data_IF_789550489461
#
_entry.id   IF_789550489461
#
_cell.length_a   1.000
_cell.length_b   1.000
_cell.length_c   1.000
_cell.angle_alpha   90.00
_cell.angle_beta   90.00
_cell.angle_gamma   90.00
#
_symmetry.space_group_name_H-M   'P 1'
#
loop_
_entity.id
_entity.type
_entity.pdbx_description
1 polymer ?
#
# COMPACT_ATOMS: atom_id res chain seq x y z
N UNK A 1 9.75 3.45 8.47
CA UNK A 1 9.29 4.00 7.06
C UNK A 1 7.91 4.94 7.98
N UNK A 2 7.32 6.16 7.81
CA UNK A 2 6.51 6.86 8.57
C UNK A 2 5.51 7.54 7.20
N UNK A 3 4.34 6.62 7.46
CA UNK A 3 3.56 6.87 6.13
C UNK A 3 3.27 8.25 6.49
N UNK A 4 3.76 9.14 5.60
CA UNK A 4 3.21 10.37 5.20
C UNK A 4 1.84 11.20 5.73
N UNK A 5 1.11 12.17 6.42
CA UNK A 5 0.59 12.66 7.51
C UNK A 5 -1.04 12.43 6.63
N UNK A 6 -1.24 11.36 6.40
CA UNK A 6 -2.69 10.68 5.92
C UNK A 6 -3.12 10.92 4.18
N UNK A 7 -3.62 9.91 3.80
CA UNK A 7 -3.89 10.17 2.58
C UNK A 7 -5.47 11.04 2.20
N UNK A 8 -5.28 11.96 1.39
CA UNK A 8 -5.88 13.11 0.83
C UNK A 8 -6.62 12.53 -0.31
N UNK A 9 -8.28 12.94 -0.68
CA UNK A 9 -9.03 13.09 -1.64
C UNK A 9 -8.92 14.19 -1.90
N UNK A 10 -8.89 14.80 -3.24
CA UNK A 10 -8.85 16.39 -4.01
C UNK A 10 -9.86 15.84 -4.87
N UNK A 11 -10.90 17.33 -4.76
CA UNK A 11 -11.77 17.66 -5.55
C UNK A 11 -11.44 19.67 -5.95
N UNK A 12 -10.75 19.93 -6.71
CA UNK A 12 -10.68 20.41 -6.92
C UNK A 12 -8.92 21.13 -6.19
N UNK A 13 -7.83 21.95 -6.60
CA UNK A 13 -6.80 22.86 -6.21
C UNK A 13 -6.51 23.20 -4.79
N UNK A 14 -6.19 22.16 -3.82
CA UNK A 14 -5.85 22.43 -2.42
C UNK A 14 -7.51 22.48 -1.68
N UNK A 15 -8.54 21.95 -2.38
CA UNK A 15 -9.99 21.31 -1.64
C UNK A 15 -10.19 19.87 -1.61
N UNK A 16 -9.48 19.42 -0.36
CA UNK A 16 -9.42 17.84 -0.24
C UNK A 16 -11.20 17.68 0.44
N UNK A 17 -11.52 16.35 -0.10
CA UNK A 17 -12.90 16.18 1.07
C UNK A 17 -12.94 15.04 1.86
N UNK A 18 -11.92 14.58 1.54
CA UNK A 18 -11.57 13.39 2.70
C UNK A 18 -10.30 13.62 2.77
N UNK A 19 -10.24 13.17 4.43
CA UNK A 19 -8.54 12.42 4.53
C UNK A 19 -8.65 11.01 5.39
N UNK A 20 -7.96 10.42 5.17
CA UNK A 20 -7.65 9.54 6.28
C UNK A 20 -5.91 9.63 7.01
N UNK A 21 -5.64 9.71 8.31
CA UNK A 21 -4.18 9.97 8.59
C UNK A 21 -4.02 9.03 8.82
N UNK A 22 -2.97 8.65 9.53
CA UNK A 22 -1.61 7.80 9.74
C UNK A 22 -2.48 6.81 10.53
N UNK A 23 -3.22 7.27 11.04
CA UNK A 23 -3.73 6.13 12.24
C UNK A 23 -5.24 5.59 12.05
N UNK A 24 -5.70 6.18 10.31
CA UNK A 24 -6.66 5.87 10.11
C UNK A 24 -8.27 6.63 10.69
N UNK A 25 -8.00 7.39 11.23
CA UNK A 25 -9.29 8.47 11.29
C UNK A 25 -9.41 9.23 10.05
N UNK A 26 -10.50 9.25 9.41
CA UNK A 26 -11.35 10.07 8.79
C UNK A 26 -11.78 11.67 8.85
N UNK A 27 -11.62 12.29 8.12
CA UNK A 27 -12.18 13.65 7.86
C UNK A 27 -12.58 13.52 6.67
N UNK A 28 -13.76 14.44 7.05
CA UNK A 28 -14.91 14.35 5.69
C UNK A 28 -15.19 16.19 5.67
N UNK A 29 -14.48 17.07 6.42
CA UNK A 29 -13.97 18.43 6.01
C UNK A 29 -15.81 18.96 6.32
N UNK A 30 -16.76 18.49 6.83
CA UNK A 30 -18.29 18.76 6.46
C UNK A 30 -19.18 18.44 5.66
N UNK A 31 -18.33 17.75 4.98
CA UNK A 31 -18.72 16.90 3.72
C UNK A 31 -20.29 16.29 3.61
N UNK A 32 -21.32 16.41 3.28
CA UNK A 32 -22.45 15.31 3.72
C UNK A 32 -22.08 14.14 2.44
N UNK A 33 -21.79 12.56 3.85
CA UNK A 33 -21.54 11.20 3.70
C UNK A 33 -22.73 11.41 2.73
N UNK A 34 -23.14 11.10 1.42
CA UNK A 34 -24.08 10.94 0.77
C UNK A 34 -24.23 9.40 1.42
N UNK A 35 -24.99 8.78 1.99
CA UNK A 35 -25.54 7.57 2.05
C UNK A 35 -27.16 7.45 0.94
N UNK A 36 -26.69 7.67 -0.50
CA UNK A 36 -28.09 7.72 -1.16
C UNK A 36 -27.71 5.88 -0.72
N UNK A 37 -29.48 5.57 -0.47
CA UNK A 37 -29.86 4.34 -0.06
C UNK A 37 -30.48 3.88 -1.28
N UNK A 38 -30.33 3.62 -2.68
CA UNK A 38 -31.08 2.97 -3.84
C UNK A 38 -30.07 2.23 -4.12
N UNK A 39 -30.30 0.45 -3.39
CA UNK A 39 -29.43 -0.80 -3.49
C UNK A 39 -29.32 -1.56 -5.06
N UNK A 40 -29.72 -0.61 -5.94
CA UNK A 40 -29.05 -0.84 -7.52
C UNK A 40 -27.70 -0.38 -8.21
N UNK A 41 -27.35 0.94 -6.99
CA UNK A 41 -25.93 1.29 -7.82
C UNK A 41 -25.25 0.65 -7.08
N UNK A 42 -25.04 -0.26 -5.89
CA UNK A 42 -23.89 -0.73 -5.32
C UNK A 42 -23.38 -2.36 -5.44
N UNK A 43 -24.29 -2.59 -6.23
CA UNK A 43 -23.77 -4.20 -6.71
C UNK A 43 -23.11 -4.09 -8.31
N UNK A 44 -23.34 -2.83 -8.96
CA UNK A 44 -22.18 -2.82 -9.51
C UNK A 44 -22.07 -0.95 -9.79
N UNK A 45 -20.52 -1.29 -9.67
CA UNK A 45 -19.63 0.25 -10.04
C UNK A 45 -19.74 1.30 -9.19
N UNK A 46 -19.32 0.62 -8.24
CA UNK A 46 -18.40 1.80 -6.71
C UNK A 46 -17.28 2.33 -7.19
N UNK A 47 -16.79 3.62 -7.98
CA UNK A 47 -15.74 3.92 -7.89
C UNK A 47 -15.27 5.14 -7.87
N UNK A 48 -14.07 5.76 -7.75
CA UNK A 48 -13.85 7.21 -7.85
C UNK A 48 -13.64 7.54 -8.82
N UNK A 49 -15.06 8.62 -9.66
CA UNK A 49 -15.24 9.75 -10.32
C UNK A 49 -14.08 10.92 -10.35
N UNK A 50 -13.35 11.00 -11.65
CA UNK A 50 -12.32 12.19 -12.08
C UNK A 50 -12.99 12.47 -13.12
N UNK A 51 -12.73 14.30 -12.98
CA UNK A 51 -13.26 15.21 -13.86
C UNK A 51 -12.93 15.56 -14.75
N UNK A 52 -10.95 14.51 -15.26
CA UNK A 52 -10.38 15.10 -16.10
C UNK A 52 -9.47 17.01 -15.91
N UNK A 53 -10.11 17.17 -15.00
CA UNK A 53 -9.36 18.69 -14.75
C UNK A 53 -8.57 18.99 -13.58
N UNK A 54 -8.92 18.10 -12.21
CA UNK A 54 -8.59 18.81 -11.13
C UNK A 54 -8.78 17.59 -9.68
N UNK A 55 -9.48 16.62 -10.33
CA UNK A 55 -9.63 15.18 -9.27
C UNK A 55 -8.46 14.81 -9.44
N UNK A 56 -7.86 14.12 -7.97
CA UNK A 56 -6.85 13.21 -8.01
C UNK A 56 -6.85 12.82 -6.45
N UNK A 57 -6.15 11.51 -6.41
CA UNK A 57 -5.66 11.46 -4.93
C UNK A 57 -4.17 11.40 -4.86
N UNK A 58 -4.05 12.36 -3.61
CA UNK A 58 -2.16 12.35 -3.17
C UNK A 58 -2.06 11.75 -2.03
N UNK A 59 -0.93 10.90 -1.96
CA UNK A 59 -0.40 10.26 -1.11
C UNK A 59 0.37 10.92 -0.35
N UNK A 60 0.47 12.57 -0.09
CA UNK A 60 0.80 13.08 0.35
C UNK A 60 2.10 13.46 0.23
N UNK A 61 2.86 12.16 0.23
CA UNK A 61 4.42 12.81 -0.31
C UNK A 61 4.65 11.10 -1.55
N UNK A 62 5.99 11.88 -2.27
CA UNK A 62 6.71 10.78 -3.03
C UNK A 62 6.97 9.69 -1.93
N UNK A 63 6.63 7.96 -2.40
CA UNK A 63 6.36 6.97 -1.86
C UNK A 63 7.02 6.23 -2.96
N UNK A 64 8.17 5.47 -2.24
CA UNK A 64 8.70 4.03 -2.79
C UNK A 64 7.97 3.19 -2.11
N UNK A 65 7.39 2.19 -3.61
CA UNK A 65 6.69 1.36 -2.71
C UNK A 65 7.48 -0.25 -3.62
N UNK A 66 8.57 0.21 -4.19
CA UNK A 66 9.74 -1.00 -4.68
C UNK A 66 10.76 -0.30 -5.22
N UNK A 67 11.86 -1.00 -4.74
CA UNK A 67 13.32 -0.47 -5.49
C UNK A 67 13.59 -1.51 -6.58
N UNK A 68 12.59 -2.87 -6.85
CA UNK A 68 12.68 -3.94 -7.62
C UNK A 68 11.89 -4.37 -8.81
N UNK A 69 11.29 -5.40 -8.80
CA UNK A 69 9.95 -6.05 -9.66
C UNK A 69 9.01 -5.41 -8.85
N UNK A 70 7.92 -4.99 -9.53
CA UNK A 70 6.57 -4.38 -9.23
C UNK A 70 5.46 -4.39 -10.22
N UNK A 71 4.39 -4.53 -9.30
CA UNK A 71 2.87 -4.29 -10.28
C UNK A 71 1.87 -3.68 -10.18
N UNK A 72 1.27 -2.84 -10.80
CA UNK A 72 -0.12 -1.70 -10.56
C UNK A 72 -0.50 -2.24 -11.24
N UNK A 73 -1.55 -2.73 -10.79
CA UNK A 73 -3.19 -2.84 -11.16
C UNK A 73 -4.64 -1.76 -11.27
N UNK A 74 -5.20 -1.60 -11.78
CA UNK A 74 -6.49 -0.66 -11.76
C UNK A 74 -7.60 -1.54 -12.42
N UNK A 75 -9.15 -1.14 -12.18
CA UNK A 75 -9.73 -1.14 -13.02
C UNK A 75 -10.23 0.66 -13.38
N UNK A 76 -10.56 0.29 -14.56
CA UNK A 76 -10.34 1.90 -15.37
C UNK A 76 -11.72 1.98 -16.23
N UNK A 77 -12.79 2.79 -16.32
CA UNK A 77 -13.30 3.66 -17.12
C UNK A 77 -13.32 4.84 -17.56
N UNK A 78 -12.55 5.05 -18.58
CA UNK A 78 -12.51 6.14 -19.13
C UNK A 78 -13.33 7.04 -20.32
N UNK A 79 -13.90 7.77 -20.15
CA UNK A 79 -14.97 8.24 -20.65
C UNK A 79 -14.86 9.48 -22.25
N UNK A 80 -13.72 8.52 -22.01
CA UNK A 80 -12.63 9.42 -23.74
C UNK A 80 -11.20 9.43 -23.81
N UNK A 81 -11.19 7.91 -24.39
CA UNK A 81 -9.45 7.31 -24.28
C UNK A 81 -8.97 8.03 -25.73
N UNK A 82 -9.38 8.82 -26.19
CA UNK A 82 -8.83 9.48 -27.27
C UNK A 82 -8.54 11.35 -27.05
N UNK A 83 -8.75 11.42 -25.70
CA UNK A 83 -8.21 12.75 -25.43
C UNK A 83 -6.99 13.57 -26.07
N UNK A 84 -7.10 14.86 -26.19
CA UNK A 84 -6.53 15.71 -26.57
C UNK A 84 -4.76 15.35 -25.41
N UNK A 85 -4.48 15.03 -24.41
CA UNK A 85 -4.21 14.86 -23.14
C UNK A 85 -3.64 13.41 -22.61
N UNK A 86 -2.85 13.07 -22.25
CA UNK A 86 -2.66 11.21 -21.83
C UNK A 86 -3.61 11.43 -20.06
N UNK A 87 -3.83 10.81 -19.47
CA UNK A 87 -4.81 10.04 -18.80
C UNK A 87 -4.07 9.30 -17.79
N UNK A 88 -3.12 10.19 -16.62
CA UNK A 88 -2.57 9.10 -15.67
C UNK A 88 -3.43 8.50 -15.06
N UNK A 89 -3.07 6.74 -14.53
CA UNK A 89 -3.59 6.15 -13.83
C UNK A 89 -2.87 6.13 -12.47
N UNK A 90 -1.85 6.57 -12.33
CA UNK A 90 -1.11 6.97 -11.18
C UNK A 90 0.31 7.68 -11.44
N UNK A 91 0.99 8.49 -10.75
CA UNK A 91 1.96 9.16 -11.37
C UNK A 91 2.61 9.90 -10.23
N UNK A 92 4.25 10.47 -10.83
CA UNK A 92 5.34 10.99 -10.23
C UNK A 92 6.26 11.04 -11.53
N UNK A 93 6.67 12.36 -11.13
CA UNK A 93 7.29 13.42 -11.87
C UNK A 93 8.46 12.85 -12.63
N UNK A 94 9.18 12.14 -12.33
CA UNK A 94 10.53 11.14 -12.22
C UNK A 94 11.12 10.06 -12.38
N UNK A 95 9.97 9.28 -12.88
CA UNK A 95 10.16 8.40 -12.78
C UNK A 95 9.41 7.35 -13.99
N UNK A 96 9.60 5.90 -14.60
CA UNK A 96 9.04 5.67 -15.85
C UNK A 96 7.51 5.04 -15.56
N UNK A 97 7.35 4.62 -13.87
CA UNK A 97 6.16 4.11 -13.36
C UNK A 97 5.08 5.48 -13.62
N UNK A 98 6.01 6.50 -12.89
CA UNK A 98 5.06 7.93 -12.82
C UNK A 98 4.17 8.26 -14.22
N UNK A 99 3.99 7.49 -15.32
CA UNK A 99 3.32 7.48 -16.54
C UNK A 99 2.29 6.58 -17.11
N UNK A 100 2.43 5.46 -15.96
CA UNK A 100 1.80 4.78 -16.82
C UNK A 100 -0.57 5.37 -16.77
N UNK A 101 -0.39 5.23 -18.22
CA UNK A 101 -1.79 6.10 -18.44
C UNK A 101 -2.16 5.69 -19.84
N UNK A 102 -3.57 5.87 -19.96
CA UNK A 102 -4.08 5.94 -21.39
C UNK A 102 -3.48 7.28 -21.97
N UNK A 103 -2.97 6.76 -23.60
CA UNK A 103 -2.31 7.24 -24.14
C UNK A 103 -3.77 8.48 -25.18
N UNK A 104 -3.04 9.39 -25.62
CA UNK A 104 -4.10 9.49 -26.56
C UNK A 104 -4.38 8.73 -28.15
N UNK A 105 -3.71 7.97 -27.98
CA UNK A 105 -3.93 6.96 -28.76
C UNK A 105 -4.50 5.88 -28.63
N UNK A 106 -5.26 5.56 -27.52
CA UNK A 106 -6.29 5.05 -26.64
C UNK A 106 -5.56 4.04 -25.92
N UNK A 107 -4.84 3.65 -26.05
CA UNK A 107 -3.90 2.56 -25.59
C UNK A 107 -3.49 2.65 -24.37
N UNK A 108 -2.55 1.27 -23.60
CA UNK A 108 -2.20 1.67 -22.10
C UNK A 108 -0.73 1.78 -22.92
N UNK A 109 -0.08 3.09 -21.55
CA UNK A 109 1.17 3.49 -22.01
C UNK A 109 2.11 3.44 -20.89
N UNK A 110 3.58 3.77 -20.70
CA UNK A 110 4.22 4.56 -19.59
C UNK A 110 5.64 4.76 -21.11
N UNK A 111 6.33 5.82 -20.19
CA UNK A 111 7.37 7.27 -20.64
C UNK A 111 8.62 6.17 -20.30
N UNK A 112 9.41 5.61 -20.83
CA UNK A 112 10.39 5.16 -20.79
C UNK A 112 11.78 5.85 -20.48
N UNK A 113 11.84 6.92 -19.55
CA UNK A 113 13.08 7.72 -19.70
C UNK A 113 14.34 7.22 -19.84
N UNK A 114 14.93 6.11 -19.76
CA UNK A 114 15.84 5.89 -20.32
C UNK A 114 16.46 5.58 -22.16
N UNK A 115 15.22 5.38 -22.49
CA UNK A 115 15.40 5.20 -23.90
C UNK A 115 14.43 6.80 -24.73
N UNK A 116 13.90 7.81 -23.70
CA UNK A 116 12.97 9.04 -24.15
C UNK A 116 11.94 8.19 -25.15
N UNK A 117 11.32 7.21 -24.94
CA UNK A 117 10.00 7.11 -26.19
C UNK A 117 9.33 6.54 -24.91
N UNK A 118 7.62 6.47 -25.44
CA UNK A 118 6.57 5.86 -25.16
C UNK A 118 6.98 4.71 -25.40
N UNK A 119 6.41 3.25 -24.58
CA UNK A 119 5.91 1.99 -24.76
C UNK A 119 4.71 2.32 -24.62
N UNK A 120 3.97 1.18 -25.71
CA UNK A 120 2.55 0.81 -25.64
C UNK A 120 1.76 -0.42 -25.71
N UNK A 121 0.78 -0.24 -24.97
CA UNK A 121 -0.18 -1.93 -25.25
C UNK A 121 -0.25 -1.70 -26.72
N UNK A 122 -0.97 -3.02 -27.19
CA UNK A 122 -1.54 -3.36 -28.28
C UNK A 122 -2.72 -2.54 -28.89
N UNK A 123 -3.83 -2.76 -27.42
CA UNK A 123 -5.15 -2.55 -27.75
C UNK A 123 -5.79 -1.17 -27.20
N UNK A 124 -6.21 -0.65 -28.39
CA UNK A 124 -7.02 0.44 -28.01
C UNK A 124 -8.51 0.00 -26.95
N UNK A 125 -8.63 0.73 -25.79
CA UNK A 125 -9.42 1.20 -25.16
C UNK A 125 -10.67 1.49 -25.79
N UNK A 126 -11.93 0.60 -25.17
CA UNK A 126 -13.30 1.24 -25.79
C UNK A 126 -14.13 2.36 -24.70
N UNK A 127 -14.29 3.53 -24.83
CA UNK A 127 -14.85 4.96 -24.18
C UNK A 127 -15.79 4.10 -23.27
N UNK A 128 -16.08 4.56 -22.31
CA UNK A 128 -17.18 3.92 -21.15
C UNK A 128 -17.44 2.72 -20.74
N UNK A 129 -16.17 1.67 -21.55
CA UNK A 129 -16.07 0.38 -20.72
C UNK A 129 -15.28 0.56 -19.53
N UNK A 130 -15.57 -0.51 -18.21
CA UNK A 130 -14.44 -1.17 -17.51
C UNK A 130 -13.53 -2.05 -18.39
N UNK A 131 -12.11 -1.58 -18.11
CA UNK A 131 -11.52 -2.61 -18.43
C UNK A 131 -10.45 -2.72 -17.29
N UNK A 132 -9.76 -3.80 -16.68
CA UNK A 132 -8.66 -4.24 -15.93
C UNK A 132 -7.27 -3.80 -16.77
N UNK A 133 -6.60 -2.80 -16.19
CA UNK A 133 -5.31 -2.50 -16.49
C UNK A 133 -4.16 -2.92 -15.47
N UNK A 134 -3.37 -3.42 -16.36
CA UNK A 134 -2.20 -3.95 -15.46
C UNK A 134 -0.64 -3.40 -15.96
N UNK A 135 0.08 -2.91 -15.45
CA UNK A 135 1.76 -2.82 -15.67
C UNK A 135 2.23 -3.84 -14.63
N UNK A 136 3.10 -4.93 -15.24
CA UNK A 136 4.16 -4.71 -14.69
C UNK A 136 5.31 -5.02 -15.05
N UNK A 137 6.45 -4.86 -14.32
CA UNK A 137 8.10 -4.61 -14.39
C UNK A 137 9.00 -5.61 -13.86
N UNK A 138 9.37 -6.71 -14.07
CA UNK A 138 10.13 -7.74 -13.47
C UNK A 138 11.31 -7.43 -12.85
N UNK A 139 12.00 -6.43 -12.67
CA UNK A 139 12.96 -6.14 -12.11
C UNK A 139 14.30 -6.14 -12.51
N UNK A 140 14.17 -6.36 -13.96
CA UNK A 140 15.60 -6.26 -14.96
C UNK A 140 15.61 -5.11 -15.45
N UNK A 141 15.22 -5.44 -17.33
CA UNK A 141 14.43 -5.05 -18.22
C UNK A 141 13.42 -4.76 -18.86
N UNK A 142 12.69 -5.58 -18.22
CA UNK A 142 10.95 -6.06 -19.14
C UNK A 142 10.50 -5.70 -18.23
N UNK A 143 9.20 -4.42 -19.36
CA UNK A 143 7.79 -4.42 -18.76
C UNK A 143 6.85 -4.97 -19.69
N UNK A 144 5.46 -5.13 -18.74
CA UNK A 144 4.40 -5.90 -19.77
C UNK A 144 3.02 -5.30 -19.12
N UNK A 145 2.29 -5.11 -20.14
CA UNK A 145 0.85 -4.86 -20.16
C UNK A 145 -0.06 -5.60 -20.36
N UNK A 146 -0.82 -5.96 -19.33
CA UNK A 146 -1.93 -6.96 -19.65
C UNK A 146 -3.55 -6.00 -19.68
N UNK A 147 -4.31 -6.29 -20.35
CA UNK A 147 -5.57 -6.08 -20.47
C UNK A 147 -6.71 -7.07 -20.06
N UNK A 148 -7.89 -6.67 -18.99
CA UNK A 148 -8.75 -7.64 -18.64
C UNK A 148 -8.25 -8.96 -18.77
N UNK A 149 -7.13 -9.08 -18.33
CA UNK A 149 -6.70 -10.67 -17.66
C UNK A 149 -5.74 -11.13 -18.72
N UNK A 150 -5.45 -10.72 -20.01
CA UNK A 150 -4.66 -11.15 -20.70
C UNK A 150 -3.35 -10.11 -21.33
N UNK A 151 -2.12 -10.75 -21.66
CA UNK A 151 -1.50 -9.72 -21.98
C UNK A 151 -1.83 -8.93 -23.36
N UNK A 152 -1.13 -7.98 -23.09
CA UNK A 152 -1.54 -6.67 -24.13
C UNK A 152 -0.44 -6.21 -24.78
N UNK A 153 0.97 -6.82 -24.56
CA UNK A 153 1.94 -6.34 -25.02
C UNK A 153 3.11 -7.49 -25.03
N UNK A 154 4.10 -7.78 -25.85
CA UNK A 154 5.29 -7.89 -25.94
C UNK A 154 6.08 -7.44 -24.82
N UNK A 155 7.14 -8.31 -24.64
CA UNK A 155 8.17 -7.58 -23.16
C UNK A 155 8.42 -6.30 -24.05
N UNK A 156 8.10 -5.06 -23.12
CA UNK A 156 8.75 -3.58 -23.53
C UNK A 156 9.91 -3.33 -22.56
N UNK A 157 11.14 -2.77 -23.33
CA UNK A 157 12.42 -2.28 -22.98
C UNK A 157 12.11 -1.07 -21.58
N UNK A 158 12.25 -1.23 -20.88
CA UNK A 158 12.53 -0.55 -19.20
C UNK A 158 13.76 0.03 -19.09
N UNK A 159 14.34 0.59 -19.48
CA UNK A 159 15.52 1.35 -19.93
C UNK A 159 15.69 2.32 -18.59
N UNK A 160 17.41 2.87 -18.39
CA UNK A 160 16.99 4.08 -17.62
C UNK A 160 17.93 3.63 -16.53
N UNK A 161 18.20 4.43 -15.29
CA UNK A 161 19.12 4.29 -14.20
C UNK A 161 18.29 3.48 -13.10
N UNK A 162 18.74 3.41 -12.49
CA UNK A 162 18.17 2.07 -11.01
C UNK A 162 17.05 3.20 -10.42
N UNK A 163 17.32 4.44 -10.21
CA UNK A 163 16.28 5.35 -9.66
C UNK A 163 15.25 5.61 -10.35
N UNK A 164 15.24 5.86 -11.47
CA UNK A 164 14.25 5.62 -12.70
C UNK A 164 13.59 4.40 -12.87
N UNK A 165 13.65 3.20 -12.52
CA UNK A 165 13.51 1.81 -12.33
C UNK A 165 12.41 1.70 -10.93
N UNK A 166 12.61 2.14 -9.94
CA UNK A 166 12.20 2.16 -9.18
C UNK A 166 10.15 2.62 -9.18
N UNK A 167 9.27 1.57 -8.08
CA UNK A 167 8.23 2.01 -8.16
C UNK A 167 7.89 3.20 -6.92
N UNK A 168 8.11 4.43 -7.37
CA UNK A 168 7.64 5.55 -6.95
C UNK A 168 6.47 6.63 -6.92
N UNK A 169 5.59 6.83 -6.21
CA UNK A 169 4.44 7.34 -6.86
C UNK A 169 4.44 8.51 -6.15
N UNK A 170 3.57 9.18 -6.76
CA UNK A 170 3.03 10.05 -5.39
C UNK A 170 1.40 10.40 -5.78
N UNK A 171 0.57 10.28 -7.12
CA UNK A 171 -0.39 10.76 -7.17
C UNK A 171 -1.39 9.25 -8.07
N UNK A 172 -2.75 9.21 -7.55
CA UNK A 172 -3.67 8.44 -8.57
C UNK A 172 -4.37 9.26 -9.20
N UNK A 173 -4.54 9.01 -10.25
CA UNK A 173 -5.27 10.20 -11.27
C UNK A 173 -4.72 11.54 -12.32
N UNK A 174 -3.28 11.49 -11.22
CA UNK A 174 -3.10 12.18 -11.95
C UNK A 174 -1.09 12.21 -12.47
N UNK A 175 -0.36 12.74 -12.44
CA UNK A 175 0.68 12.85 -12.56
C UNK A 175 1.68 14.20 -11.88
N UNK A 176 1.21 15.10 -12.06
CA UNK A 176 2.48 16.22 -11.47
C UNK A 176 1.22 17.66 -11.56
N UNK A 177 0.92 17.52 -9.88
CA UNK A 177 0.07 19.16 -9.73
C UNK A 177 0.87 20.19 -9.37
N UNK A 178 2.15 20.33 -9.16
CA UNK A 178 2.84 21.54 -8.76
C UNK A 178 3.18 23.01 -9.42
N UNK A 179 3.81 22.79 -11.06
CA UNK A 179 4.51 23.32 -11.83
C UNK A 179 4.61 23.52 -13.42
N UNK A 180 2.85 23.30 -13.45
CA UNK A 180 2.67 24.06 -14.74
C UNK A 180 1.22 24.42 -14.94
N UNK A 181 0.65 25.40 -15.22
CA UNK A 181 -0.62 25.74 -15.74
C UNK A 181 -1.31 25.26 -16.90
N UNK A 182 -0.86 23.80 -17.25
CA UNK A 182 -1.02 24.02 -18.75
C UNK A 182 -1.23 22.47 -19.50
N UNK A 183 -1.23 21.51 -18.05
CA UNK A 183 -1.06 20.14 -18.69
C UNK A 183 -2.04 19.31 -17.93
N UNK A 184 -3.65 19.39 -18.44
CA UNK A 184 -4.56 18.57 -17.90
C UNK A 184 -4.29 16.71 -18.04
N UNK A 185 -3.24 16.31 -17.40
CA UNK A 185 -2.86 15.06 -17.57
C UNK A 185 -3.46 14.24 -16.49
N UNK A 186 -5.25 14.70 -15.92
CA UNK A 186 -5.65 13.71 -15.26
C UNK A 186 -6.21 13.10 -15.83
N UNK A 187 -6.72 12.08 -15.08
CA UNK A 187 -7.75 10.61 -15.94
C UNK A 187 -9.34 11.46 -15.46
N UNK A 188 -9.72 11.17 -16.67
CA UNK A 188 -11.42 11.62 -17.09
C UNK A 188 -12.07 10.00 -17.00
N UNK A 189 -12.93 10.21 -16.06
CA UNK A 189 -13.87 9.03 -15.82
C UNK A 189 -13.20 7.82 -14.74
N UNK A 190 -13.90 7.02 -14.24
CA UNK A 190 -14.14 6.17 -13.10
C UNK A 190 -12.55 5.15 -12.68
N UNK A 191 -12.26 4.86 -11.55
CA UNK A 191 -11.48 4.28 -11.40
C UNK A 191 -11.78 3.39 -9.71
N UNK A 192 -11.76 2.13 -10.09
CA UNK A 192 -11.51 1.27 -8.79
C UNK A 192 -10.55 0.27 -8.66
N UNK A 193 -10.42 -0.53 -7.76
CA UNK A 193 -9.61 -1.51 -6.95
C UNK A 193 -7.60 -1.30 -7.98
N UNK A 194 -7.20 0.00 -7.05
CA UNK A 194 -5.58 0.24 -7.56
C UNK A 194 -5.20 -0.28 -6.65
N UNK A 195 -4.43 -1.27 -7.42
CA UNK A 195 -3.26 -2.00 -6.01
C UNK A 195 -1.71 -1.97 -6.31
N UNK A 196 -0.80 -1.75 -5.70
CA UNK A 196 0.54 -1.71 -6.12
C UNK A 196 0.75 -2.89 -5.29
N UNK A 197 2.01 -3.61 -6.16
CA UNK A 197 2.54 -4.94 -5.22
C UNK A 197 3.78 -4.72 -5.57
N UNK A 198 5.16 -4.93 -4.72
CA UNK A 198 6.38 -4.79 -4.55
C UNK A 198 6.63 -6.47 -5.43
N UNK A 199 5.91 -6.67 -6.46
CA UNK A 199 6.61 -7.97 -6.85
C UNK A 199 5.95 -8.30 -8.34
N UNK A 200 6.66 -8.57 -9.78
CA UNK A 200 6.14 -9.25 -10.74
C UNK A 200 5.19 -10.53 -10.59
N UNK A 201 3.95 -9.91 -11.02
CA UNK A 201 2.54 -10.77 -10.78
C UNK A 201 2.98 -11.64 -12.12
N UNK A 202 2.94 -13.26 -12.26
CA UNK A 202 2.82 -14.20 -13.49
C UNK A 202 1.71 -13.75 -14.60
N UNK A 203 1.58 -13.94 -15.80
CA UNK A 203 0.27 -14.29 -16.16
C UNK A 203 -0.84 -15.27 -15.34
N UNK A 204 -0.98 -16.05 -14.73
CA UNK A 204 -1.72 -16.79 -14.26
C UNK A 204 -2.43 -16.09 -13.10
N UNK A 205 -1.67 -15.09 -11.80
CA UNK A 205 -1.80 -14.40 -11.09
C UNK A 205 -2.50 -12.93 -11.42
N UNK A 206 -2.38 -12.79 -12.77
CA UNK A 206 -3.23 -11.69 -13.29
C UNK A 206 -4.31 -12.06 -13.51
N UNK A 207 -4.50 -13.25 -14.17
CA UNK A 207 -5.89 -13.32 -14.19
C UNK A 207 -6.78 -13.94 -13.24
N UNK A 208 -5.93 -14.32 -12.24
CA UNK A 208 -6.63 -14.23 -10.55
C UNK A 208 -7.02 -12.75 -9.88
N UNK A 209 -6.08 -11.91 -10.37
CA UNK A 209 -6.27 -10.49 -10.17
C UNK A 209 -7.54 -9.71 -11.22
N UNK A 210 -7.98 -10.38 -12.12
CA UNK A 210 -8.50 -9.71 -13.13
C UNK A 210 -10.24 -10.53 -12.40
N UNK A 211 -10.47 -11.64 -12.07
CA UNK A 211 -11.41 -12.44 -11.53
C UNK A 211 -11.42 -11.75 -10.09
N UNK A 212 -10.66 -11.24 -9.59
CA UNK A 212 -11.12 -10.17 -8.11
C UNK A 212 -10.78 -11.33 -7.03
N UNK A 213 -9.60 -11.67 -7.58
CA UNK A 213 -8.73 -12.75 -6.18
C UNK A 213 -7.17 -12.35 -6.40
N UNK A 214 -7.74 -11.34 -5.37
CA UNK A 214 -5.68 -10.77 -5.48
C UNK A 214 -4.89 -12.24 -4.98
N UNK A 215 -3.89 -12.06 -6.01
CA UNK A 215 -2.51 -13.61 -5.88
C UNK A 215 -1.98 -13.31 -4.52
N UNK A 216 -1.32 -12.13 -4.76
CA UNK A 216 -0.75 -11.64 -3.32
C UNK A 216 -1.64 -11.07 -2.33
N UNK A 217 -2.32 -11.15 -1.84
CA UNK A 217 -3.31 -11.02 -0.83
C UNK A 217 -2.20 -10.74 0.70
N UNK A 218 -2.23 -10.41 1.39
CA UNK A 218 -2.08 -10.14 2.71
C UNK A 218 -2.68 -11.69 3.33
N UNK A 219 -2.62 -12.63 3.38
CA UNK A 219 -2.99 -13.74 4.02
C UNK A 219 -2.23 -13.23 5.28
N UNK A 220 -2.90 -12.53 5.97
CA UNK A 220 -2.11 -12.58 7.84
C UNK A 220 -2.41 -13.96 8.15
N UNK A 221 -1.57 -14.01 8.32
CA UNK A 221 -0.94 -15.62 8.76
C UNK A 221 -0.57 -14.70 9.75
N UNK A 222 -1.13 -14.66 10.86
CA UNK A 222 -0.81 -13.94 12.51
C UNK A 222 0.32 -15.10 12.99
N UNK A 223 1.65 -14.30 13.08
CA UNK A 223 2.66 -15.41 13.29
C UNK A 223 2.54 -15.33 14.67
N UNK A 224 2.08 -14.43 15.41
CA UNK A 224 2.22 -14.33 16.82
C UNK A 224 1.17 -15.30 16.95
N UNK A 225 1.37 -15.78 17.95
CA UNK A 225 0.99 -17.00 18.64
C UNK A 225 0.63 -16.27 20.15
N UNK A 226 -0.97 -16.00 20.32
CA UNK A 226 -1.57 -15.84 21.80
C UNK A 226 -0.65 -13.65 22.12
N UNK A 227 -1.50 -13.45 20.65
CA UNK A 227 -0.84 -11.48 20.75
C UNK A 227 -1.82 -11.44 22.18
N UNK A 228 -2.79 -11.58 22.42
CA UNK A 228 -3.66 -11.05 23.37
C UNK A 228 -2.82 -11.05 24.92
N UNK A 229 -1.82 -12.05 24.91
CA UNK A 229 -0.75 -12.53 26.21
C UNK A 229 -2.14 -12.98 27.52
N UNK A 230 -2.83 -14.08 26.94
CA UNK A 230 -3.68 -14.66 27.85
C UNK A 230 -2.92 -15.57 29.23
N UNK A 231 -1.71 -16.25 28.87
CA UNK A 231 -0.99 -16.71 29.95
C UNK A 231 0.91 -16.64 29.21
N UNK A 232 1.51 -17.59 30.19
CA UNK A 232 2.84 -17.40 29.62
C UNK A 232 3.12 -18.41 29.14
N UNK A 233 2.10 -19.22 28.54
CA UNK A 233 2.36 -20.86 27.93
C UNK A 233 3.14 -20.20 26.47
N UNK A 234 2.92 -19.17 25.74
CA UNK A 234 3.06 -18.83 24.72
C UNK A 234 4.82 -17.72 24.51
N UNK A 235 5.20 -17.67 26.04
CA UNK A 235 5.99 -16.43 26.32
C UNK A 235 6.38 -16.53 27.29
N UNK A 236 7.64 -16.05 27.21
CA UNK A 236 9.16 -16.32 28.23
C UNK A 236 9.15 -14.98 28.84
N UNK A 237 8.77 -14.55 30.16
CA UNK A 237 9.13 -13.21 30.62
C UNK A 237 10.29 -13.23 30.47
N UNK A 238 10.78 -11.95 30.52
CA UNK A 238 12.24 -11.68 30.51
C UNK A 238 11.48 -10.55 31.80
N UNK A 239 13.27 -10.14 32.49
CA UNK A 239 13.17 -8.94 33.56
C UNK A 239 12.47 -7.96 33.71
N UNK A 240 11.55 -7.74 34.79
CA UNK A 240 10.45 -6.46 34.30
C UNK A 240 9.32 -6.85 33.71
N UNK A 241 9.19 -8.06 33.14
CA UNK A 241 8.20 -8.23 32.30
C UNK A 241 6.97 -8.74 33.29
N UNK A 242 6.11 -9.25 32.54
CA UNK A 242 4.75 -10.19 33.52
C UNK A 242 3.44 -10.12 32.51
N UNK A 243 3.04 -10.89 32.71
CA UNK A 243 1.78 -11.24 31.38
C UNK A 243 0.56 -11.50 32.42
N UNK A 244 -0.60 -10.91 32.44
CA UNK A 244 -1.60 -10.70 33.31
C UNK A 244 -2.90 -10.48 32.43
N UNK A 245 -3.99 -10.01 33.00
CA UNK A 245 -5.56 -9.64 32.90
C UNK A 245 -5.19 -8.10 31.99
N UNK A 246 -4.18 -7.41 32.04
CA UNK A 246 -3.67 -5.96 31.77
C UNK A 246 -2.66 -6.55 29.94
N UNK A 247 -2.74 -7.53 29.94
CA UNK A 247 -1.82 -8.16 28.70
C UNK A 247 -0.04 -8.05 29.22
N UNK A 248 0.88 -7.67 28.23
CA UNK A 248 2.57 -7.89 28.70
C UNK A 248 2.70 -6.46 28.87
N UNK A 249 3.32 -6.47 30.55
CA UNK A 249 3.25 -5.10 30.94
C UNK A 249 4.89 -5.13 31.20
N UNK A 250 5.81 -4.42 30.93
CA UNK A 250 6.81 -4.15 30.99
C UNK A 250 7.06 -2.97 32.09
N UNK A 251 7.94 -2.92 33.42
CA UNK A 251 8.62 -2.34 34.52
C UNK A 251 10.08 -1.98 34.42
N UNK A 252 10.55 -1.29 34.30
CA UNK A 252 12.13 -0.88 34.85
C UNK A 252 12.69 -0.24 33.55
N UNK A 253 14.34 -0.99 33.60
CA UNK A 253 15.69 0.07 32.73
C UNK A 253 14.93 -0.85 31.37
N UNK A 254 15.64 -1.88 30.86
CA UNK A 254 15.29 -2.72 29.40
C UNK A 254 15.34 -4.22 30.08
N UNK A 255 14.40 -4.89 29.31
CA UNK A 255 14.51 -6.09 29.03
C UNK A 255 13.43 -6.38 27.67
N UNK A 256 13.54 -7.69 27.21
CA UNK A 256 12.19 -8.08 26.27
C UNK A 256 11.41 -9.77 26.81
N UNK A 257 10.05 -9.77 25.67
CA UNK A 257 9.72 -10.83 26.03
C UNK A 257 9.79 -11.65 24.63
N UNK A 258 9.49 -12.65 24.77
CA UNK A 258 10.13 -13.83 23.88
C UNK A 258 9.11 -14.57 23.25
N UNK A 259 8.08 -14.52 22.11
CA UNK A 259 7.33 -15.73 22.12
C UNK A 259 7.71 -17.21 21.79
N UNK A 260 7.26 -18.03 22.25
CA UNK A 260 7.31 -19.47 21.90
C UNK A 260 6.13 -20.23 21.51
N UNK A 261 5.95 -21.31 20.35
CA UNK A 261 7.54 -21.29 19.89
C UNK A 261 7.85 -20.63 19.07
N UNK A 262 9.25 -20.72 18.46
CA UNK A 262 10.18 -19.42 17.91
C UNK A 262 9.55 -19.36 16.46
N UNK A 263 9.18 -18.07 15.92
CA UNK A 263 8.70 -17.93 14.58
C UNK A 263 9.93 -17.05 13.75
N UNK A 264 10.37 -18.43 12.68
CA UNK A 264 11.22 -17.28 11.42
C UNK A 264 10.43 -16.17 10.58
N UNK A 265 10.86 -15.12 10.25
CA UNK A 265 11.08 -14.49 9.00
C UNK A 265 11.94 -14.60 8.26
N UNK A 266 11.32 -14.69 6.52
CA UNK A 266 11.62 -14.81 5.79
C UNK A 266 12.48 -13.46 4.93
N UNK A 267 13.53 -13.91 4.79
CA UNK A 267 14.50 -12.61 4.39
C UNK A 267 13.82 -12.60 2.89
N UNK A 268 14.18 -11.06 2.49
CA UNK A 268 13.30 -10.47 1.36
C UNK A 268 12.23 -10.06 1.13
N UNK A 269 11.45 -10.23 2.81
CA UNK A 269 10.15 -10.15 2.76
C UNK A 269 9.64 -9.02 3.65
N UNK A 270 8.70 -8.16 3.22
CA UNK A 270 8.15 -7.24 4.27
C UNK A 270 7.06 -8.08 5.38
N UNK A 271 7.15 -7.34 6.39
CA UNK A 271 6.42 -7.54 7.80
C UNK A 271 5.86 -6.25 8.01
N UNK A 272 4.41 -6.31 8.99
CA UNK A 272 3.91 -5.32 9.60
C UNK A 272 3.67 -5.86 11.05
N UNK A 273 4.02 -4.98 12.39
CA UNK A 273 3.53 -5.87 13.24
C UNK A 273 2.57 -4.40 13.99
N UNK A 274 1.51 -5.14 14.98
CA UNK A 274 0.70 -3.97 15.02
C UNK A 274 0.66 -4.58 16.64
N UNK A 275 -0.04 -3.29 17.50
CA UNK A 275 -0.40 -3.58 18.96
C UNK A 275 -1.55 -2.35 19.86
N UNK A 276 -2.26 -2.77 20.77
CA UNK A 276 -2.37 -1.89 21.53
C UNK A 276 -1.34 -1.64 22.96
N UNK A 277 -0.97 -0.44 22.96
CA UNK A 277 -0.14 0.09 23.68
C UNK A 277 -0.38 1.52 24.71
N UNK A 278 0.26 1.43 26.19
CA UNK A 278 0.12 2.37 26.80
C UNK A 278 1.79 2.47 27.26
N UNK A 279 2.55 3.65 26.76
CA UNK A 279 3.60 3.79 26.84
C UNK A 279 3.64 4.94 27.53
N UNK A 280 4.28 4.66 28.78
CA UNK A 280 4.64 6.02 29.75
C UNK A 280 6.13 6.30 29.49
N UNK A 281 6.58 5.58 29.74
CA UNK A 281 8.21 5.86 29.58
C UNK A 281 9.21 5.24 28.37
N UNK A 282 10.28 5.02 28.26
CA UNK A 282 10.90 4.46 27.11
C UNK A 282 10.36 4.01 25.98
N UNK A 283 10.87 3.40 25.25
CA UNK A 283 10.51 2.91 23.94
C UNK A 283 9.85 1.77 23.92
N UNK A 284 9.47 1.02 22.66
CA UNK A 284 8.94 0.08 21.85
C UNK A 284 9.43 -1.17 21.03
N UNK A 285 10.53 -2.06 20.67
CA UNK A 285 10.98 -2.30 18.99
C UNK A 285 10.92 -3.89 19.65
N UNK A 286 10.76 -4.50 18.35
CA UNK A 286 11.23 -6.08 17.80
C UNK A 286 12.73 -6.29 17.70
N UNK A 287 13.24 -7.13 18.44
CA UNK A 287 14.67 -7.29 18.23
C UNK A 287 15.01 -8.66 18.01
N UNK A 288 16.10 -8.79 17.12
CA UNK A 288 16.71 -10.19 17.38
C UNK A 288 18.07 -10.02 17.26
N UNK A 289 18.67 -10.12 18.54
CA UNK A 289 20.23 -10.43 19.40
C UNK A 289 21.09 -10.57 18.05
N UNK A 290 21.43 -10.14 17.51
CA UNK A 290 23.33 -10.71 17.10
C UNK A 290 23.67 -9.31 17.12
N UNK A 291 25.22 -9.34 18.12
CA UNK A 291 25.96 -8.12 17.84
C UNK A 291 26.75 -8.39 16.70
N UNK A 292 27.25 -7.18 16.00
CA UNK A 292 27.62 -5.94 16.55
C UNK A 292 26.67 -4.91 15.93
N UNK A 293 25.53 -5.20 15.63
CA UNK A 293 24.67 -4.02 15.28
C UNK A 293 23.07 -4.50 14.85
N UNK A 294 22.68 -4.39 15.98
CA UNK A 294 21.27 -4.61 16.43
C UNK A 294 20.28 -3.89 15.63
N UNK A 295 19.68 -4.31 14.14
CA UNK A 295 18.69 -4.11 12.68
C UNK A 295 17.32 -3.84 14.36
N UNK A 296 16.99 -3.13 14.96
CA UNK A 296 16.17 -3.14 16.26
C UNK A 296 15.15 -2.29 14.93
N UNK A 297 13.92 -2.87 15.27
CA UNK A 297 12.67 -2.38 14.52
C UNK A 297 11.79 -2.14 15.30
N UNK A 298 12.06 -0.28 15.54
CA UNK A 298 11.04 0.26 16.39
C UNK A 298 9.89 0.86 16.11
N UNK A 299 8.71 0.53 17.33
CA UNK A 299 7.43 0.67 17.05
C UNK A 299 7.41 2.44 16.99
N UNK A 300 6.88 2.81 16.02
CA UNK A 300 5.94 4.05 15.71
C UNK A 300 4.13 3.80 17.21
N UNK A 301 4.45 4.91 17.98
CA UNK A 301 3.05 5.42 18.75
C UNK A 301 2.41 5.93 18.39
N UNK A 302 1.06 6.06 18.64
CA UNK A 302 0.34 7.26 18.42
C UNK A 302 -1.19 6.19 18.89
N UNK A 303 -1.60 7.23 20.09
CA UNK A 303 -2.17 7.13 20.96
C UNK A 303 -2.17 5.96 21.90
N UNK A 304 -3.09 4.98 21.36
CA UNK A 304 -3.28 4.02 22.30
C UNK A 304 -2.59 2.68 21.24
N UNK A 305 -2.10 3.12 20.03
CA UNK A 305 -1.62 2.28 19.09
C UNK A 305 -0.66 2.20 18.72
N UNK A 306 0.18 0.96 18.72
CA UNK A 306 1.98 0.82 17.94
C UNK A 306 1.85 0.07 17.10
N UNK A 307 2.69 0.41 15.93
CA UNK A 307 3.01 -0.17 14.31
C UNK A 307 4.40 -0.47 14.01
N UNK A 308 4.79 -1.23 13.77
CA UNK A 308 5.91 -0.88 13.02
C UNK A 308 5.98 -1.79 11.35
N UNK A 309 6.90 -1.37 10.70
CA UNK A 309 6.84 -1.88 9.40
C UNK A 309 7.96 -2.12 9.08
N UNK A 310 8.78 -3.56 8.51
CA UNK A 310 10.55 -3.65 7.78
C UNK A 310 10.54 -4.65 7.09
N UNK A 311 11.65 -4.41 6.25
CA UNK A 311 12.00 -5.47 5.66
C UNK A 311 13.10 -6.18 6.22
N UNK A 312 12.68 -7.67 5.94
CA UNK A 312 13.50 -8.36 6.55
C UNK A 312 14.90 -9.08 5.68
N UNK A 313 15.66 -8.60 6.82
CA UNK A 313 17.47 -8.96 6.38
C UNK A 313 18.11 -10.02 6.87
N UNK A 314 19.18 -10.97 6.69
CA UNK A 314 19.47 -12.25 6.29
C UNK A 314 20.26 -11.99 8.30
N UNK A 315 20.52 -11.04 8.67
CA UNK A 315 20.83 -11.02 9.98
C UNK A 315 19.79 -10.71 11.49
N UNK A 316 18.52 -10.76 11.23
CA UNK A 316 17.68 -11.18 12.26
C UNK A 316 16.43 -11.61 11.94
N UNK A 317 17.09 -13.55 11.70
CA UNK A 317 15.34 -14.14 11.49
C UNK A 317 15.13 -15.22 12.26
N UNK A 318 15.82 -14.71 13.91
CA UNK A 318 15.48 -15.92 14.42
C UNK A 318 14.59 -16.12 15.85
N UNK A 319 13.95 -15.16 15.56
CA UNK A 319 12.58 -14.77 16.96
C UNK A 319 11.77 -13.71 17.01
N UNK A 320 10.38 -13.54 17.46
CA UNK A 320 10.18 -12.47 18.11
C UNK A 320 9.91 -12.34 19.37
N UNK A 321 10.87 -10.79 19.42
CA UNK A 321 11.62 -10.75 20.65
C UNK A 321 10.78 -9.10 21.09
N UNK A 322 9.70 -9.25 21.98
CA UNK A 322 9.08 -7.62 21.97
C UNK A 322 10.07 -6.75 23.13
N UNK A 323 10.79 -5.82 22.61
CA UNK A 323 11.37 -5.22 23.51
C UNK A 323 11.11 -3.89 24.48
N UNK A 324 11.11 -3.58 25.80
CA UNK A 324 11.11 -2.23 26.05
C UNK A 324 12.22 -1.77 26.92
N UNK A 325 11.96 -0.35 26.68
CA UNK A 325 13.01 0.09 27.53
C UNK A 325 12.81 1.04 28.13
N UNK A 326 11.09 0.78 29.02
CA UNK A 326 10.39 1.51 30.06
C UNK A 326 9.49 1.21 30.50
N UNK A 327 8.24 1.69 30.80
CA UNK A 327 7.22 1.29 31.37
C UNK A 327 6.05 1.48 30.02
N UNK A 328 5.80 0.23 29.98
CA UNK A 328 5.15 -0.19 28.67
C UNK A 328 3.69 -1.61 28.76
N UNK A 329 2.61 -0.92 29.08
CA UNK A 329 1.45 -2.54 28.59
C UNK A 329 1.27 -2.54 27.53
N UNK A 330 1.48 -3.65 26.78
CA UNK A 330 0.73 -4.23 25.04
C UNK A 330 -0.30 -5.12 25.26
N UNK A 331 -1.28 -5.09 24.67
CA UNK A 331 -2.08 -6.26 24.21
C UNK A 331 -2.47 -6.45 22.31
N UNK A 332 -2.61 -7.55 22.13
CA UNK A 332 -3.50 -7.33 20.42
C UNK A 332 -2.34 -7.55 20.02
N UNK A 333 -1.24 -8.00 20.09
CA UNK A 333 0.35 -8.28 19.28
C UNK A 333 -0.13 -8.73 18.09
N UNK A 334 -0.13 -8.59 16.52
CA UNK A 334 0.06 -8.87 15.90
C UNK A 334 1.28 -8.87 14.99
N UNK A 335 1.50 -9.88 13.99
CA UNK A 335 2.84 -9.95 12.98
C UNK A 335 2.35 -10.46 11.65
N UNK A 336 2.16 -9.98 10.64
CA UNK A 336 2.30 -10.60 9.40
C UNK A 336 2.89 -10.37 8.46
N UNK A 337 3.35 -10.97 7.35
CA UNK A 337 4.31 -10.76 5.91
C UNK A 337 2.89 -9.70 5.16
N UNK A 338 3.85 -8.69 4.73
CA UNK A 338 3.28 -8.02 3.94
C UNK A 338 2.96 -8.36 2.43
N UNK A 339 2.44 -8.91 1.30
CA UNK A 339 2.48 -9.11 0.26
C UNK A 339 1.80 -8.40 -0.74
N UNK A 340 0.82 -7.66 -0.60
CA UNK A 340 0.33 -5.85 -1.10
C UNK A 340 0.72 -4.97 -0.14
N UNK A 341 1.09 -3.67 -0.49
CA UNK A 341 1.56 -2.83 0.45
C UNK A 341 0.62 -1.79 0.14
N UNK A 342 -0.56 -1.48 -1.08
CA UNK A 342 -2.02 -1.06 -0.85
C UNK A 342 -3.09 -1.51 -1.78
N UNK A 343 -4.19 -1.59 -0.93
CA UNK A 343 -5.49 -2.37 -1.54
C UNK A 343 -6.64 -0.88 -1.27
N UNK A 344 -7.23 -0.36 -2.79
CA UNK A 344 -8.19 0.00 -2.58
C UNK A 344 -9.77 -0.89 -2.96
N UNK A 345 -9.82 -2.09 -2.17
CA UNK A 345 -11.47 -2.62 -2.84
C UNK A 345 -12.34 -1.75 -2.32
N UNK A 346 -13.35 -2.19 -3.28
CA UNK A 346 -14.67 -1.51 -3.17
C UNK A 346 -15.46 -1.64 -1.31
N UNK A 347 -14.93 -2.79 -0.77
CA UNK A 347 -15.48 -3.21 0.91
C UNK A 347 -14.71 -1.71 1.61
N UNK A 348 -13.58 -1.28 1.13
CA UNK A 348 -12.87 0.02 2.13
C UNK A 348 -14.41 1.05 2.42
N UNK A 349 -15.49 0.82 1.95
CA UNK A 349 -16.57 2.15 2.62
C UNK A 349 -18.14 0.91 2.95
N UNK A 350 -18.19 1.00 4.03
CA UNK A 350 -20.07 0.28 4.81
C UNK A 350 -20.28 0.97 5.51
N UNK A 351 -22.19 0.88 5.30
CA UNK A 351 -22.73 1.49 6.13
C UNK A 351 -23.18 1.30 7.40
N UNK A 352 -22.74 0.32 8.04
CA UNK A 352 -23.06 0.50 9.43
C UNK A 352 -21.68 0.06 10.57
N UNK A 353 -20.64 -0.84 10.23
CA UNK A 353 -19.72 -0.61 10.91
C UNK A 353 -18.28 -0.47 10.49
N UNK A 354 -16.80 0.28 10.41
CA UNK A 354 -15.93 0.79 9.81
C UNK A 354 -14.96 -0.28 10.28
N UNK A 355 -14.27 -1.13 9.73
CA UNK A 355 -12.98 -1.70 10.09
C UNK A 355 -12.14 -1.74 9.03
N UNK A 356 -11.20 -1.24 8.67
CA UNK A 356 -10.08 -1.27 7.56
C UNK A 356 -9.44 -3.01 8.13
N UNK A 357 -9.55 -4.19 7.34
CA UNK A 357 -8.66 -4.82 7.92
C UNK A 357 -7.47 -5.21 7.02
N UNK A 358 -6.52 -3.73 6.68
CA UNK A 358 -5.97 -3.95 5.34
C UNK A 358 -4.48 -3.87 6.69
N UNK A 359 -4.70 -2.93 7.84
CA UNK A 359 -3.68 -3.19 8.74
C UNK A 359 -4.50 -2.79 10.30
N UNK A 360 -4.33 -3.84 11.00
CA UNK A 360 -4.50 -3.79 12.35
C UNK A 360 -4.63 -2.42 13.25
#
# INVERSE_FOLDING_TARGET
FSLPDGIKFYTGTNDYRLQIDAEGTQDHKGNATVNSSTVQGLQDGAGYDFDGADDYIDLGANTTFSTGAYTISAWIKSNDTTHTYIQNIVGYATNNVGYFCVHTSGKLAYWDYGGGAWRYGNTVLTSGKWHHVVMVYDGDDGGFFYLDGVADSAELAYSGTTAQKNCVLRYIGANQVASSASNDRHFLGQMRDVKIMPSALSAGEIRKLYSGENPKKNLYFEMVTDGTFTNTANWVEGTGWSIGAAGATHTGSSSYITQTPIVNYVEGQWYVATCDCTLTSGGLYLVNHTTPSPVDVQFTISGSRAYAVWYQSSVNLSSTNVYATGNVTITNLKISKVGTLLDFIYRSASSTKWYNQAIP
#
